data_IF_277154565544
#
_entry.id   IF_277154565544
#
_cell.length_a   1.000
_cell.length_b   1.000
_cell.length_c   1.000
_cell.angle_alpha   90.00
_cell.angle_beta   90.00
_cell.angle_gamma   90.00
#
_symmetry.space_group_name_H-M   'P 1'
#
loop_
_entity.id
_entity.type
_entity.pdbx_description
1 polymer ?
#
# COMPACT_ATOMS: atom_id res chain seq x y z
N UNK A 1 5.67 -11.05 17.97
CA UNK A 1 3.93 -10.97 17.91
C UNK A 1 3.89 -9.88 17.08
N UNK A 2 3.59 -9.84 15.74
CA UNK A 2 3.46 -8.53 15.33
C UNK A 2 1.56 -8.39 14.68
N UNK A 3 1.67 -7.55 15.24
CA UNK A 3 -0.23 -6.42 15.33
C UNK A 3 -0.43 -6.36 13.79
N UNK A 4 -1.17 -6.38 13.11
CA UNK A 4 -1.72 -5.61 11.82
C UNK A 4 -1.79 -4.49 12.13
N UNK A 5 -2.23 -3.54 10.87
CA UNK A 5 -3.13 -2.55 10.63
C UNK A 5 -3.71 -2.63 9.30
N UNK A 6 -4.70 -2.58 9.82
CA UNK A 6 -5.48 -2.17 8.40
C UNK A 6 -6.37 -0.43 8.18
N UNK A 7 -7.09 -0.81 6.79
CA UNK A 7 -7.59 0.63 6.34
C UNK A 7 -8.65 0.07 5.60
N UNK A 8 -10.37 -0.12 5.44
CA UNK A 8 -10.77 -0.40 4.67
C UNK A 8 -11.60 1.35 4.03
N UNK A 9 -11.86 0.72 3.29
CA UNK A 9 -13.44 1.87 1.82
C UNK A 9 -13.61 1.45 1.29
N UNK A 10 -15.12 1.49 1.04
CA UNK A 10 -16.02 0.97 0.41
C UNK A 10 -16.25 2.39 -0.65
N UNK A 11 -15.84 1.50 -2.25
CA UNK A 11 -15.67 2.53 -3.69
C UNK A 11 -16.88 2.43 -4.41
N UNK A 12 -17.03 3.66 -4.45
CA UNK A 12 -18.66 3.94 -5.51
C UNK A 12 -18.71 3.11 -7.15
N UNK A 13 -17.63 2.10 -7.10
CA UNK A 13 -17.06 1.28 -8.53
C UNK A 13 -17.43 0.04 -8.10
N UNK A 14 -17.60 -1.09 -9.09
CA UNK A 14 -17.81 -2.15 -9.22
C UNK A 14 -16.46 -2.54 -9.20
N UNK A 15 -16.30 -3.86 -8.66
CA UNK A 15 -15.02 -4.60 -8.70
C UNK A 15 -14.05 -4.92 -9.65
N UNK A 16 -14.71 -5.10 -10.68
CA UNK A 16 -14.20 -5.47 -12.28
C UNK A 16 -13.55 -4.08 -12.54
N UNK A 17 -14.09 -2.67 -12.22
CA UNK A 17 -13.44 -1.53 -12.67
C UNK A 17 -12.15 -1.53 -11.37
N UNK A 18 -12.78 -1.77 -10.49
CA UNK A 18 -11.02 -1.49 -9.61
C UNK A 18 -10.13 -2.70 -9.61
N UNK A 19 -10.12 -3.84 -9.82
CA UNK A 19 -9.95 -4.82 -10.58
C UNK A 19 -8.59 -4.40 -11.67
N UNK A 20 -9.09 -3.39 -12.54
CA UNK A 20 -8.73 -3.47 -13.70
C UNK A 20 -7.54 -2.45 -13.55
N UNK A 21 -7.62 -1.44 -12.49
CA UNK A 21 -6.53 -0.81 -11.92
C UNK A 21 -5.34 -1.60 -11.43
N UNK A 22 -5.88 -2.29 -10.14
CA UNK A 22 -5.10 -2.53 -9.22
C UNK A 22 -4.20 -3.91 -10.02
N UNK A 23 -4.33 -4.44 -10.70
CA UNK A 23 -3.93 -5.55 -11.52
C UNK A 23 -2.76 -4.83 -12.89
N UNK A 24 -3.65 -4.04 -13.33
CA UNK A 24 -1.82 -2.59 -14.24
C UNK A 24 -0.07 -2.94 -13.17
N UNK A 25 0.48 -3.11 -14.19
CA UNK A 25 1.78 -3.64 -13.58
C UNK A 25 2.09 -1.48 -13.60
N UNK A 26 2.99 -1.10 -12.19
CA UNK A 26 3.28 -0.03 -12.36
C UNK A 26 2.09 1.27 -11.71
N UNK A 27 0.83 0.30 -11.42
CA UNK A 27 -0.26 0.70 -10.74
C UNK A 27 -0.27 2.02 -9.64
N UNK A 28 0.94 2.12 -8.56
CA UNK A 28 0.89 3.33 -8.04
C UNK A 28 0.87 4.87 -8.57
N UNK A 29 1.46 4.60 -9.34
CA UNK A 29 1.81 5.65 -10.56
C UNK A 29 0.54 6.57 -10.63
N UNK A 30 -0.74 5.65 -10.22
CA UNK A 30 -1.58 6.36 -10.73
C UNK A 30 -2.03 7.40 -9.47
N UNK A 31 -2.44 6.53 -8.69
CA UNK A 31 -2.92 6.45 -7.40
C UNK A 31 -2.85 6.82 -5.85
N UNK A 32 -1.37 6.41 -6.03
CA UNK A 32 -0.48 6.31 -4.87
C UNK A 32 0.28 7.84 -4.38
N UNK A 33 -0.44 8.69 -3.63
CA UNK A 33 -0.15 10.35 -3.55
C UNK A 33 1.37 10.52 -2.90
N UNK A 34 2.30 9.77 -2.09
CA UNK A 34 3.78 9.74 -1.94
C UNK A 34 3.95 8.85 -2.86
N UNK A 35 3.96 8.29 -4.16
CA UNK A 35 4.55 7.54 -4.99
C UNK A 35 5.59 9.02 -5.62
N UNK A 36 6.88 8.63 -5.82
CA UNK A 36 7.75 9.46 -7.25
C UNK A 36 7.64 8.78 -8.17
N UNK A 37 7.76 7.09 -8.07
CA UNK A 37 8.09 6.24 -8.72
C UNK A 37 7.88 5.10 -8.54
N UNK A 38 6.92 4.15 -9.50
CA UNK A 38 7.02 2.44 -9.17
C UNK A 38 7.29 2.49 -10.68
N UNK A 39 8.11 1.06 -10.68
CA UNK A 39 8.73 0.43 -11.67
C UNK A 39 9.12 -1.14 -11.30
N UNK A 40 8.06 -1.60 -12.76
CA UNK A 40 8.10 -2.92 -12.30
C UNK A 40 9.30 -3.70 -13.22
N UNK A 41 9.96 -4.69 -12.22
CA UNK A 41 10.69 -5.06 -12.35
C UNK A 41 10.84 -6.50 -12.81
N UNK A 42 9.82 -7.48 -12.57
CA UNK A 42 9.15 -8.65 -13.28
C UNK A 42 7.86 -8.53 -13.34
N UNK A 43 6.98 -8.56 -14.34
CA UNK A 43 5.28 -8.47 -14.12
C UNK A 43 5.04 -9.84 -15.08
N UNK A 44 4.88 -11.01 -14.82
CA UNK A 44 3.83 -11.96 -15.79
C UNK A 44 3.67 -12.64 -14.93
N UNK A 45 2.90 -13.70 -16.12
CA UNK A 45 2.03 -14.43 -14.78
C UNK A 45 2.50 -15.37 -13.70
N UNK A 46 3.13 -15.82 -13.74
CA UNK A 46 4.17 -16.56 -12.66
C UNK A 46 4.70 -15.75 -11.33
N UNK A 47 4.99 -15.00 -11.85
CA UNK A 47 6.07 -13.93 -10.63
C UNK A 47 5.82 -12.02 -11.11
N UNK A 48 5.34 -11.33 -9.58
CA UNK A 48 5.19 -9.78 -10.38
C UNK A 48 6.13 -9.41 -9.12
N UNK A 49 7.26 -8.47 -9.86
CA UNK A 49 8.65 -7.85 -8.38
C UNK A 49 8.08 -6.46 -8.63
N UNK A 50 8.46 -5.25 -8.13
CA UNK A 50 8.19 -4.30 -8.53
C UNK A 50 8.97 -3.23 -7.30
N UNK A 51 9.45 -2.42 -7.84
CA UNK A 51 9.54 -0.96 -6.87
C UNK A 51 9.31 0.09 -6.71
N UNK A 52 8.80 0.61 -5.30
CA UNK A 52 8.14 1.69 -4.95
C UNK A 52 9.51 3.11 -4.76
N UNK A 53 9.26 4.48 -5.29
CA UNK A 53 10.25 5.25 -4.67
C UNK A 53 9.52 6.14 -4.24
N UNK A 54 9.45 6.41 -2.85
CA UNK A 54 8.57 7.26 -2.35
C UNK A 54 8.75 9.01 -2.63
N UNK A 55 8.09 9.95 -2.03
CA UNK A 55 8.44 11.42 -2.65
C UNK A 55 9.64 12.02 -1.85
N UNK A 56 10.61 11.19 -0.44
CA UNK A 56 11.39 11.47 0.33
C UNK A 56 12.85 10.40 -0.40
N UNK A 57 12.55 9.74 -1.68
CA UNK A 57 13.69 9.09 -2.47
C UNK A 57 14.10 7.95 -1.54
N UNK A 58 13.20 7.14 -0.53
CA UNK A 58 13.39 5.92 0.20
C UNK A 58 12.52 4.98 -1.40
N UNK A 59 13.31 3.32 -1.27
CA UNK A 59 12.95 2.81 -2.18
C UNK A 59 12.37 1.31 -1.17
N UNK A 60 11.55 1.40 -1.54
CA UNK A 60 11.37 -0.24 -0.67
C UNK A 60 10.76 -1.47 -2.48
N UNK A 61 11.10 -2.32 -2.21
CA UNK A 61 10.78 -3.28 -3.21
C UNK A 61 9.70 -4.37 -2.43
N UNK A 62 9.05 -4.33 -3.58
CA UNK A 62 7.26 -5.67 -3.48
C UNK A 62 8.00 -6.85 -4.13
N UNK A 63 7.62 -7.79 -3.44
CA UNK A 63 7.73 -9.68 -3.69
C UNK A 63 5.74 -9.90 -4.09
N UNK A 64 4.73 -9.94 -4.51
CA UNK A 64 3.65 -10.36 -4.77
C UNK A 64 4.00 -12.33 -4.76
N UNK A 65 3.53 -13.23 -3.70
CA UNK A 65 3.55 -14.23 -3.26
C UNK A 65 2.41 -14.84 -3.67
N UNK A 66 1.18 -14.30 -3.35
CA UNK A 66 -0.42 -14.75 -3.78
C UNK A 66 -1.17 -13.68 -4.78
N UNK A 67 -1.43 -13.94 -5.86
CA UNK A 67 -2.35 -13.14 -6.57
C UNK A 67 -3.27 -14.08 -6.81
N UNK A 68 -4.84 -13.07 -6.36
CA UNK A 68 -6.16 -13.68 -6.60
C UNK A 68 -6.70 -12.81 -7.71
N UNK A 69 -7.46 -13.49 -8.88
CA UNK A 69 -7.56 -12.51 -10.27
C UNK A 69 -8.77 -12.13 -9.56
N UNK A 70 -9.35 -10.69 -9.25
CA UNK A 70 -10.67 -10.18 -9.21
C UNK A 70 -10.51 -10.12 -8.14
N UNK A 71 -9.78 -10.36 -7.00
CA UNK A 71 -10.51 -10.36 -5.36
C UNK A 71 -8.97 -9.97 -4.67
N UNK A 72 -7.92 -9.29 -5.35
CA UNK A 72 -6.41 -8.96 -4.61
C UNK A 72 -4.65 -9.98 -4.37
N UNK A 73 -4.16 -9.25 -3.49
CA UNK A 73 -3.30 -9.90 -4.01
C UNK A 73 -2.13 -9.56 -2.01
N UNK A 74 -1.41 -10.87 -2.04
CA UNK A 74 -0.40 -10.81 -0.86
C UNK A 74 0.97 -10.52 -0.97
N UNK A 75 2.04 -10.00 -0.41
CA UNK A 75 3.21 -9.13 -1.01
C UNK A 75 4.05 -8.67 0.33
N UNK A 76 5.06 -8.94 0.14
CA UNK A 76 6.52 -8.45 0.88
C UNK A 76 7.15 -7.42 -0.12
N UNK A 77 6.46 -6.49 1.43
CA UNK A 77 7.54 -4.82 1.02
C UNK A 77 8.55 -4.64 1.85
N UNK A 78 10.11 -4.05 1.82
CA UNK A 78 11.04 -3.85 2.38
C UNK A 78 11.99 -3.36 1.51
N UNK A 79 13.33 -3.07 2.13
CA UNK A 79 14.40 -3.06 1.59
C UNK A 79 15.40 -4.13 1.04
N UNK A 80 16.17 -3.66 0.02
CA UNK A 80 16.67 -5.14 -1.00
C UNK A 80 17.24 -6.21 -0.21
N UNK A 81 17.69 -5.73 0.65
CA UNK A 81 18.82 -6.96 1.76
C UNK A 81 17.57 -6.77 3.16
N UNK A 82 17.00 -6.21 3.32
CA UNK A 82 16.92 -5.95 5.09
C UNK A 82 15.20 -6.99 5.04
N UNK A 83 14.99 -6.21 5.90
CA UNK A 83 13.53 -6.85 6.83
C UNK A 83 12.24 -6.68 5.96
N UNK A 84 11.15 -7.74 6.08
CA UNK A 84 10.21 -7.38 4.64
C UNK A 84 8.70 -7.21 5.99
N UNK A 85 8.03 -6.29 5.45
CA UNK A 85 6.56 -6.09 6.08
C UNK A 85 5.71 -6.83 4.90
N UNK A 86 4.63 -7.79 5.99
CA UNK A 86 3.73 -8.63 4.86
C UNK A 86 2.44 -7.59 4.76
N UNK A 87 2.12 -7.40 3.48
CA UNK A 87 0.78 -6.58 3.22
C UNK A 87 -0.44 -7.36 2.19
N UNK A 88 -1.49 -7.43 2.52
CA UNK A 88 -2.16 -8.18 1.72
C UNK A 88 -3.07 -6.93 1.58
N UNK A 89 -4.08 -6.84 0.12
CA UNK A 89 -5.00 -6.44 -0.48
C UNK A 89 -5.83 -7.08 -0.56
N UNK A 90 -7.43 -7.06 -0.35
CA UNK A 90 -8.40 -7.54 -0.07
C UNK A 90 -9.47 -6.53 -0.81
N UNK A 91 -10.00 -7.14 -2.11
CA UNK A 91 -11.41 -6.60 -3.26
C UNK A 91 -12.69 -7.45 -2.73
N UNK A 92 -13.56 -6.55 -2.07
CA UNK A 92 -14.84 -7.55 -1.81
C UNK A 92 -15.79 -6.68 -2.66
N UNK A 93 -17.12 -7.29 -2.82
CA UNK A 93 -18.01 -6.68 -3.26
C UNK A 93 -18.43 -7.26 -4.76
N UNK A 94 -19.44 -6.88 -5.67
CA UNK A 94 -19.63 -7.00 -6.87
C UNK A 94 -20.04 -5.43 -7.65
N UNK A 95 -21.07 -5.04 -7.42
CA UNK A 95 -21.83 -3.85 -7.62
C UNK A 95 -21.41 -2.35 -7.14
N UNK A 96 -20.81 -2.39 -5.45
CA UNK A 96 -20.19 -1.52 -5.12
C UNK A 96 -18.96 -2.47 -4.23
N UNK A 97 -17.58 -2.16 -4.57
CA UNK A 97 -16.44 -2.84 -4.08
C UNK A 97 -16.01 -2.15 -2.94
N UNK A 98 -15.64 -3.06 -2.06
CA UNK A 98 -14.78 -2.18 -0.71
C UNK A 98 -13.21 -3.12 -0.97
N UNK A 99 -12.35 -2.09 -0.91
CA UNK A 99 -10.96 -2.11 -0.81
C UNK A 99 -10.52 -1.74 0.66
N UNK A 100 -9.70 -3.60 1.47
CA UNK A 100 -8.72 -3.32 2.69
C UNK A 100 -7.46 -3.57 2.12
N UNK A 101 -6.58 -2.67 3.04
CA UNK A 101 -4.98 -3.04 2.64
C UNK A 101 -5.06 -3.29 4.29
N UNK A 102 -4.38 -4.69 4.66
CA UNK A 102 -3.95 -4.78 6.12
C UNK A 102 -2.05 -4.84 6.12
N UNK A 103 -1.46 -4.16 6.54
CA UNK A 103 -0.09 -4.60 6.88
C UNK A 103 0.14 -5.14 8.00
N UNK A 104 1.37 -6.09 8.25
CA UNK A 104 2.10 -6.89 9.08
C UNK A 104 3.52 -5.91 9.43
N UNK A 105 3.57 -4.95 10.04
CA UNK A 105 4.79 -3.95 9.83
C UNK A 105 5.94 -5.12 10.93
N UNK A 106 7.08 -5.18 10.05
CA UNK A 106 8.45 -5.62 10.54
C UNK A 106 9.03 -4.92 11.73
N UNK A 107 8.33 -3.76 11.24
CA UNK A 107 9.52 -2.25 12.40
C UNK A 107 8.92 -2.66 14.09
N UNK A 108 10.11 -2.81 14.45
CA UNK A 108 10.20 -2.95 16.48
C UNK A 108 9.90 -4.75 16.22
N UNK A 109 9.27 -5.36 15.73
CA UNK A 109 9.07 -6.91 15.64
C UNK A 109 10.01 -8.33 16.75
N UNK A 110 11.75 -7.25 16.68
CA UNK A 110 12.48 -7.91 17.57
C UNK A 110 12.36 -7.79 18.72
N UNK A 111 11.86 -6.57 19.48
CA UNK A 111 12.22 -5.83 20.56
C UNK A 111 11.33 -6.69 21.72
N UNK A 112 11.49 -6.46 22.94
CA UNK A 112 10.79 -6.23 24.54
C UNK A 112 9.13 -6.05 24.14
N UNK A 113 8.23 -7.67 24.20
CA UNK A 113 7.10 -6.68 24.06
C UNK A 113 6.52 -5.30 24.43
N UNK A 114 7.09 -5.29 25.09
CA UNK A 114 6.57 -3.84 26.15
C UNK A 114 6.77 -2.17 25.40
N UNK A 115 7.87 -2.42 24.90
CA UNK A 115 8.71 -1.37 23.99
C UNK A 115 8.25 -1.42 22.55
N UNK A 116 7.62 -3.08 21.65
CA UNK A 116 7.14 -2.90 20.97
C UNK A 116 5.44 -2.62 20.97
N UNK A 117 4.87 -2.78 21.86
CA UNK A 117 3.61 -2.23 22.48
C UNK A 117 3.04 -1.04 22.05
N UNK A 118 4.17 -0.14 23.18
CA UNK A 118 4.06 0.97 23.07
C UNK A 118 4.69 1.95 21.71
N UNK A 119 5.32 1.65 20.99
CA UNK A 119 5.67 1.89 19.83
C UNK A 119 4.81 1.87 18.89
N UNK A 120 4.11 0.96 18.91
CA UNK A 120 2.66 0.04 17.69
C UNK A 120 1.56 0.99 18.41
N UNK A 121 1.42 1.91 19.36
CA UNK A 121 0.26 2.21 19.94
C UNK A 121 0.37 3.81 19.62
N UNK A 122 1.45 4.24 19.83
CA UNK A 122 1.71 5.63 19.56
C UNK A 122 2.70 6.31 18.20
N UNK A 123 3.65 5.41 17.39
CA UNK A 123 4.07 5.85 16.51
C UNK A 123 3.55 4.85 15.32
N UNK A 124 3.85 3.38 15.30
CA UNK A 124 3.46 2.68 14.33
C UNK A 124 1.86 2.87 13.57
N UNK A 125 1.05 2.52 14.59
CA UNK A 125 -0.56 2.33 14.53
C UNK A 125 -0.94 3.79 13.26
N UNK A 126 -1.11 5.05 14.42
CA UNK A 126 -1.56 5.89 13.86
C UNK A 126 -0.41 6.09 12.34
N UNK A 127 0.17 6.14 12.32
CA UNK A 127 1.52 6.97 10.96
C UNK A 127 1.21 5.82 10.04
N UNK A 128 1.13 4.11 10.14
CA UNK A 128 0.54 3.76 8.78
C UNK A 128 -0.86 3.86 9.01
N UNK A 129 -1.61 3.83 9.42
CA UNK A 129 -2.89 4.07 9.70
C UNK A 129 -3.30 5.50 8.72
N UNK A 130 -2.49 6.12 8.88
CA UNK A 130 -2.84 7.56 8.36
C UNK A 130 -2.43 7.44 6.41
N UNK A 131 -1.12 6.65 6.41
CA UNK A 131 -0.99 6.14 5.20
C UNK A 131 -1.77 5.58 4.48
N UNK A 132 -2.15 4.29 4.86
CA UNK A 132 -3.47 3.40 4.35
C UNK A 132 -4.39 4.50 3.58
N UNK A 133 -5.05 5.06 4.85
CA UNK A 133 -6.28 5.96 4.16
C UNK A 133 -5.94 6.93 3.50
N UNK A 134 -4.69 7.51 3.05
CA UNK A 134 -4.31 8.49 1.86
C UNK A 134 -4.31 7.19 0.75
N UNK A 135 -3.93 6.11 0.57
CA UNK A 135 -3.24 5.49 -0.47
C UNK A 135 -4.78 4.88 -0.88
N UNK A 136 -5.63 4.51 -0.31
CA UNK A 136 -7.12 3.95 -0.42
C UNK A 136 -7.80 5.10 -0.87
N UNK A 137 -7.50 6.46 -0.38
CA UNK A 137 -8.63 7.13 -0.80
C UNK A 137 -7.65 7.90 -2.57
N UNK A 138 -6.88 7.67 -2.17
CA UNK A 138 -5.66 7.75 -3.77
C UNK A 138 -6.60 7.00 -4.73
N UNK A 139 -7.11 5.98 -4.25
CA UNK A 139 -7.59 4.96 -5.83
C UNK A 139 -8.65 5.33 -5.71
N UNK A 140 -9.68 6.19 -4.62
CA UNK A 140 -11.17 6.55 -5.39
C UNK A 140 -10.86 7.66 -5.90
N UNK A 141 -9.83 8.63 -5.75
CA UNK A 141 -9.88 9.77 -6.44
C UNK A 141 -9.46 9.52 -7.82
N UNK A 142 -8.49 8.51 -7.99
CA UNK A 142 -8.55 8.28 -9.24
C UNK A 142 -9.78 7.71 -10.21
N UNK A 143 -10.09 6.95 -9.41
CA UNK A 143 -11.48 6.05 -10.32
C UNK A 143 -12.43 7.26 -10.49
N UNK A 144 -12.60 8.51 -9.34
CA UNK A 144 -13.71 9.48 -10.19
C UNK A 144 -12.88 10.55 -11.98
N UNK A 145 -11.61 10.69 -11.00
CA UNK A 145 -10.75 11.95 -11.96
C UNK A 145 -10.05 11.55 -13.12
N UNK A 146 -9.69 9.82 -13.45
CA UNK A 146 -9.37 9.54 -14.56
C UNK A 146 -8.04 9.93 -15.04
N UNK A 147 -7.13 10.38 -13.91
CA UNK A 147 -5.96 11.61 -14.03
C UNK A 147 -5.28 11.11 -12.68
N UNK A 148 -4.12 10.90 -12.86
CA UNK A 148 -2.62 10.43 -11.83
C UNK A 148 -2.86 11.62 -11.04
N UNK A 149 -3.10 10.89 -9.45
CA UNK A 149 -3.04 11.97 -8.20
C UNK A 149 -2.24 12.96 -7.88
N UNK A 150 -2.23 13.84 -7.62
CA UNK A 150 -1.17 14.94 -7.38
C UNK A 150 0.04 14.36 -5.93
N UNK A 151 1.44 14.65 -6.09
CA UNK A 151 1.86 14.40 -5.08
C UNK A 151 1.21 15.03 -3.64
N UNK A 152 1.23 14.11 -2.21
CA UNK A 152 0.84 14.87 -1.09
C UNK A 152 -0.71 15.43 -1.08
N UNK A 153 -1.31 14.96 -1.56
CA UNK A 153 -2.88 15.53 -2.43
C UNK A 153 -3.72 15.44 -0.95
N UNK A 154 -3.60 14.33 0.01
CA UNK A 154 -4.53 14.42 1.39
C UNK A 154 -3.37 14.67 2.44
N UNK A 155 -2.02 15.60 2.51
CA UNK A 155 -1.40 16.28 3.55
C UNK A 155 -0.41 15.63 2.96
N UNK A 156 0.89 16.16 3.82
CA UNK A 156 2.30 15.25 4.31
C UNK A 156 2.05 14.43 4.79
N UNK A 157 3.06 13.50 4.59
CA UNK A 157 3.52 12.12 5.56
C UNK A 157 4.70 11.95 5.94
N UNK A 158 5.42 11.98 7.30
CA UNK A 158 6.37 11.93 8.28
C UNK A 158 7.48 11.12 7.94
N UNK A 159 6.74 9.79 7.05
CA UNK A 159 7.65 8.64 7.15
C UNK A 159 8.02 8.99 5.12
N UNK A 160 7.03 9.50 3.87
CA UNK A 160 7.03 9.39 2.90
C UNK A 160 7.07 10.07 2.19
N UNK A 161 6.82 11.45 2.20
CA UNK A 161 6.51 12.96 1.62
C UNK A 161 8.38 13.58 1.77
N UNK A 162 8.51 14.05 0.58
CA UNK A 162 9.67 15.10 0.69
C UNK A 162 9.87 15.91 2.23
N UNK A 163 11.17 15.66 2.71
CA UNK A 163 11.39 16.85 3.95
C UNK A 163 11.54 18.07 3.29
N UNK A 164 10.55 19.24 4.17
CA UNK A 164 10.34 20.82 3.78
C UNK A 164 12.19 21.24 4.20
#
# INVERSE_FOLDING_TARGET
>A
MILPISYKLNLNFDRDTVWSILSEKEHLNLFHPFCKKNNAQLWNDKSKEDSLEYLNGVILYRDFFEWNEGFGFKLNIGTKNGKKSKVIWELKGDKTASLRITVYPHIYGDKNIIIYLFAYLIFIRPGLRKYLKSVVKGLNWYLENKRPIPNNYFGHHKWFSQKN
#
